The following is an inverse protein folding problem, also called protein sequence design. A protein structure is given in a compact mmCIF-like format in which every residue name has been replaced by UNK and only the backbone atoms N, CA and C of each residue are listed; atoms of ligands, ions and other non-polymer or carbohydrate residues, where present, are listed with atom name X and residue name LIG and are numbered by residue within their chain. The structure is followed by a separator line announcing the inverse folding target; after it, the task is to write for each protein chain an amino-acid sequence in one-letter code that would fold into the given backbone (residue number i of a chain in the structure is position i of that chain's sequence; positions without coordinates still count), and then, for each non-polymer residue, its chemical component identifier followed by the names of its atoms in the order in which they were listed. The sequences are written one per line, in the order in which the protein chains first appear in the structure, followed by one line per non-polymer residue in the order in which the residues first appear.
data_IF_814036659246
#
_entry.id   IF_814036659246
#
_cell.length_a   1.000
_cell.length_b   1.000
_cell.length_c   1.000
_cell.angle_alpha   90.00
_cell.angle_beta   90.00
_cell.angle_gamma   90.00
#
_symmetry.space_group_name_H-M   'P 1'
#
loop_
_entity.id
_entity.type
_entity.pdbx_description
1 polymer ?
#
# COMPACT_ATOMS: atom_id res chain seq x y z
N UNK A 1 47.47 -22.47 -13.05
CA UNK A 1 47.23 -20.82 -13.12
C UNK A 1 46.41 -20.37 -12.76
N UNK A 2 46.89 -19.92 -11.37
CA UNK A 2 46.33 -19.16 -10.14
C UNK A 2 45.43 -18.04 -11.16
N UNK A 3 44.07 -17.40 -11.05
CA UNK A 3 43.36 -16.02 -11.56
C UNK A 3 44.02 -14.92 -11.11
N UNK A 4 44.71 -14.26 -12.74
CA UNK A 4 45.48 -13.28 -12.32
C UNK A 4 44.60 -12.27 -10.88
N UNK A 5 43.32 -12.36 -11.02
CA UNK A 5 42.15 -11.14 -10.18
C UNK A 5 42.54 -11.66 -8.51
N UNK A 6 42.69 -12.63 -8.43
CA UNK A 6 42.56 -13.12 -7.00
C UNK A 6 43.92 -12.64 -6.62
N UNK A 7 45.01 -12.50 -7.18
CA UNK A 7 46.74 -11.59 -6.95
C UNK A 7 46.43 -9.82 -6.18
N UNK A 8 44.95 -9.31 -6.92
CA UNK A 8 44.73 -8.15 -6.17
C UNK A 8 44.63 -8.31 -4.70
N UNK A 9 45.20 -6.92 -4.16
CA UNK A 9 44.79 -6.35 -3.01
C UNK A 9 42.87 -6.41 -2.72
N UNK A 10 42.94 -6.36 -1.60
CA UNK A 10 41.42 -6.77 -1.05
C UNK A 10 40.74 -5.72 -1.32
N UNK A 11 41.01 -4.43 -1.33
CA UNK A 11 40.85 -2.86 -1.27
C UNK A 11 40.16 -2.78 -2.59
N UNK A 12 41.26 -2.79 -3.75
CA UNK A 12 40.67 -3.11 -5.46
C UNK A 12 40.06 -4.14 -5.66
N UNK A 13 40.37 -4.95 -5.36
CA UNK A 13 38.75 -5.97 -5.09
C UNK A 13 37.34 -5.79 -5.59
N UNK A 14 37.40 -5.09 -4.13
CA UNK A 14 36.13 -4.22 -3.16
C UNK A 14 35.91 -3.38 -4.59
N UNK A 15 36.73 -2.67 -4.51
CA UNK A 15 36.45 -1.42 -5.51
C UNK A 15 36.09 -1.80 -6.96
N UNK A 16 36.51 -2.84 -7.32
CA UNK A 16 35.71 -3.69 -8.60
C UNK A 16 34.46 -3.87 -8.18
N UNK A 17 34.43 -5.35 -7.35
CA UNK A 17 33.00 -5.39 -6.96
C UNK A 17 31.90 -4.64 -6.85
N UNK A 18 32.12 -3.26 -6.25
CA UNK A 18 31.39 -2.23 -6.20
C UNK A 18 30.79 -1.86 -7.53
N UNK A 19 31.54 -1.74 -8.39
CA UNK A 19 31.10 -1.50 -10.24
C UNK A 19 30.35 -2.81 -10.68
N UNK A 20 30.34 -3.21 -10.36
CA UNK A 20 28.98 -4.92 -10.52
C UNK A 20 28.01 -4.42 -10.21
N UNK A 21 27.16 -4.70 -10.98
CA UNK A 21 25.31 -5.10 -10.97
C UNK A 21 25.08 -6.19 -9.78
N UNK A 22 23.77 -6.11 -9.38
CA UNK A 22 23.94 -7.26 -8.32
C UNK A 22 23.67 -8.59 -9.10
N UNK A 23 23.02 -9.06 -10.41
CA UNK A 23 22.99 -9.85 -10.94
C UNK A 23 24.73 -10.58 -11.32
N UNK A 24 25.48 -9.56 -11.88
CA UNK A 24 26.44 -10.26 -12.23
C UNK A 24 27.54 -10.19 -10.70
N UNK A 25 27.30 -9.75 -9.69
CA UNK A 25 27.90 -10.02 -8.44
C UNK A 25 27.45 -11.62 -7.93
N UNK A 26 25.99 -12.05 -7.93
CA UNK A 26 25.75 -13.52 -7.92
C UNK A 26 26.24 -14.05 -8.91
N UNK A 27 26.20 -13.66 -9.92
CA UNK A 27 27.43 -14.69 -10.63
C UNK A 27 28.55 -15.26 -10.40
N UNK A 28 29.76 -14.34 -9.77
CA UNK A 28 31.14 -14.25 -8.80
C UNK A 28 30.71 -14.97 -8.26
N UNK A 29 29.63 -14.83 -7.00
CA UNK A 29 29.77 -15.93 -6.05
C UNK A 29 29.46 -17.41 -6.26
N UNK A 30 29.14 -18.01 -7.81
CA UNK A 30 29.47 -19.53 -8.33
C UNK A 30 30.79 -19.54 -8.62
N UNK A 31 31.59 -18.88 -9.50
CA UNK A 31 33.04 -18.81 -9.84
C UNK A 31 33.98 -19.45 -8.59
N UNK A 32 34.26 -19.31 -7.75
CA UNK A 32 35.17 -19.89 -6.75
C UNK A 32 34.72 -19.27 -5.23
N UNK A 33 35.40 -20.45 -4.48
CA UNK A 33 35.19 -19.53 -3.09
C UNK A 33 35.45 -18.76 -2.33
N UNK A 34 36.71 -17.88 -2.79
CA UNK A 34 37.23 -17.06 -2.41
C UNK A 34 36.73 -15.63 -2.94
N UNK A 35 35.93 -15.75 -4.29
CA UNK A 35 34.87 -14.66 -4.78
C UNK A 35 33.98 -15.06 -3.63
N UNK A 36 33.08 -15.84 -3.36
CA UNK A 36 32.19 -16.38 -2.82
C UNK A 36 32.41 -15.85 -1.34
N UNK A 37 33.16 -16.11 -0.99
CA UNK A 37 33.56 -14.75 0.63
C UNK A 37 33.39 -13.95 0.55
N UNK A 38 33.84 -13.04 -0.65
CA UNK A 38 34.13 -11.42 -0.54
C UNK A 38 32.01 -11.25 -1.16
N UNK A 39 31.57 -11.96 -1.94
CA UNK A 39 30.04 -11.88 -1.91
C UNK A 39 29.42 -11.90 -0.42
N UNK A 40 29.62 -12.41 0.74
CA UNK A 40 29.37 -12.96 1.75
C UNK A 40 29.56 -11.06 3.02
N UNK A 41 29.90 -10.54 1.94
CA UNK A 41 30.00 -8.82 2.90
C UNK A 41 29.35 -8.25 2.49
N UNK A 42 28.50 -7.65 3.73
CA UNK A 42 27.19 -6.73 4.18
C UNK A 42 27.50 -5.31 2.88
N UNK A 43 28.76 -5.15 3.53
CA UNK A 43 28.76 -3.56 3.06
C UNK A 43 28.52 -3.47 1.50
N UNK A 44 29.30 -4.41 0.88
CA UNK A 44 29.08 -4.63 -0.83
C UNK A 44 27.52 -4.77 -1.70
N UNK A 45 27.02 -5.62 -0.37
CA UNK A 45 25.67 -5.36 -0.98
C UNK A 45 24.91 -4.14 -0.52
N UNK A 46 24.90 -3.34 0.75
CA UNK A 46 24.49 -2.13 0.98
C UNK A 46 24.46 -1.39 0.04
N UNK A 47 26.33 -0.94 -0.15
CA UNK A 47 26.59 -0.20 -1.86
C UNK A 47 26.00 -0.47 -2.95
N UNK A 48 25.81 -1.47 -3.56
CA UNK A 48 25.42 -2.15 -4.52
C UNK A 48 23.95 -1.62 -4.61
N UNK A 49 23.11 -1.94 -3.67
CA UNK A 49 21.54 -2.25 -3.68
C UNK A 49 21.45 -0.62 -3.43
N UNK A 50 21.98 0.38 -2.78
CA UNK A 50 21.95 1.74 -2.82
C UNK A 50 21.97 1.88 -4.44
N UNK A 51 22.75 2.04 -5.12
CA UNK A 51 22.40 2.18 -6.80
C UNK A 51 21.53 1.71 -7.25
N UNK A 52 20.78 0.59 -6.92
CA UNK A 52 19.94 0.02 -7.62
C UNK A 52 18.35 0.39 -7.07
N UNK A 53 17.80 1.49 -7.53
CA UNK A 53 16.50 2.10 -6.91
C UNK A 53 15.68 1.20 -7.57
N UNK A 54 15.52 0.25 -8.91
CA UNK A 54 14.53 -0.04 -9.64
C UNK A 54 14.53 -1.71 -9.56
N UNK A 55 15.10 -2.38 -8.31
CA UNK A 55 15.24 -3.66 -8.00
C UNK A 55 14.17 -3.49 -6.52
N UNK A 56 12.38 -4.48 -6.93
CA UNK A 56 11.55 -4.01 -5.70
C UNK A 56 12.52 -5.39 -5.32
N UNK A 57 12.91 -4.91 -4.00
CA UNK A 57 13.53 -6.02 -2.88
C UNK A 57 12.16 -6.29 -1.49
N UNK A 58 11.50 -7.19 -1.56
CA UNK A 58 10.78 -7.59 -1.07
C UNK A 58 11.30 -7.82 0.42
N UNK A 59 11.95 -6.84 1.37
CA UNK A 59 12.16 -6.43 2.46
C UNK A 59 10.91 -6.05 3.43
N UNK A 60 10.82 -6.04 4.62
CA UNK A 60 10.14 -6.07 5.48
C UNK A 60 9.60 -4.60 5.95
N UNK A 61 9.55 -3.67 5.54
CA UNK A 61 9.62 -1.94 5.72
C UNK A 61 9.73 -1.84 7.28
N UNK A 62 9.44 -2.52 8.64
CA UNK A 62 9.98 -2.27 9.88
C UNK A 62 11.08 -2.68 10.12
N UNK A 63 12.10 -3.30 9.08
CA UNK A 63 13.46 -3.63 9.40
C UNK A 63 14.48 -2.61 9.03
N UNK A 64 15.00 -2.44 9.41
CA UNK A 64 16.78 -1.40 9.28
C UNK A 64 16.86 -2.19 7.72
N UNK A 65 16.96 -1.39 6.91
CA UNK A 65 18.09 -2.23 5.55
C UNK A 65 19.07 -2.06 6.05
N UNK A 66 19.72 -1.50 6.19
CA UNK A 66 21.09 -1.34 6.96
C UNK A 66 21.42 -2.58 8.07
N UNK A 67 21.18 -2.94 8.89
CA UNK A 67 21.00 -4.13 9.49
C UNK A 67 21.37 -5.66 9.06
N UNK A 68 20.35 -5.22 7.33
CA UNK A 68 20.24 -6.88 7.22
C UNK A 68 21.62 -7.56 6.57
N UNK A 69 21.84 -8.99 6.69
CA UNK A 69 23.22 -9.30 6.61
C UNK A 69 23.23 -9.61 4.71
N UNK A 70 24.32 -9.82 4.54
CA UNK A 70 24.83 -10.23 2.96
C UNK A 70 23.85 -11.57 2.72
N UNK A 71 23.85 -12.57 3.53
CA UNK A 71 22.97 -13.74 2.98
C UNK A 71 21.71 -13.33 2.48
N UNK A 72 20.80 -12.53 3.59
CA UNK A 72 19.35 -12.07 3.33
C UNK A 72 19.31 -11.18 1.99
N UNK A 73 20.17 -10.25 1.79
CA UNK A 73 20.00 -9.23 0.43
C UNK A 73 20.56 -10.02 -0.50
N UNK A 74 21.03 -11.04 -0.63
CA UNK A 74 21.20 -11.63 -1.42
C UNK A 74 20.18 -12.36 -2.22
N UNK A 75 19.58 -13.16 -0.85
CA UNK A 75 18.11 -13.85 -0.84
C UNK A 75 17.37 -12.97 -1.74
N UNK A 76 16.66 -11.79 -1.17
CA UNK A 76 15.91 -10.73 -1.30
C UNK A 76 16.07 -10.28 -2.82
N UNK A 77 17.43 -10.35 -3.43
CA UNK A 77 17.95 -9.30 -4.22
C UNK A 77 17.36 -10.69 -5.95
N UNK A 78 18.01 -11.78 -5.35
CA UNK A 78 17.30 -13.58 -6.32
C UNK A 78 16.31 -13.25 -6.19
N UNK A 79 15.42 -13.10 -5.45
CA UNK A 79 13.91 -13.15 -5.83
C UNK A 79 12.81 -11.85 -6.66
N UNK A 80 13.23 -11.00 -5.93
CA UNK A 80 13.05 -9.76 -6.65
C UNK A 80 13.36 -9.64 -8.13
N UNK A 81 15.12 -10.18 -8.43
CA UNK A 81 15.47 -10.48 -10.08
C UNK A 81 14.16 -11.62 -10.42
N UNK A 82 13.87 -12.42 -10.33
CA UNK A 82 12.68 -13.71 -10.36
C UNK A 82 11.64 -13.20 -11.04
N UNK A 83 11.08 -11.90 -10.06
CA UNK A 83 9.92 -11.38 -10.23
C UNK A 83 10.00 -10.37 -11.52
N UNK A 84 10.84 -9.37 -11.45
CA UNK A 84 11.34 -9.08 -12.40
C UNK A 84 11.39 -9.28 -14.17
N UNK A 85 12.07 -10.48 -13.71
CA UNK A 85 12.23 -11.25 -15.31
C UNK A 85 11.29 -11.87 -15.55
N UNK A 86 9.89 -12.04 -14.51
CA UNK A 86 8.82 -12.80 -14.70
C UNK A 86 7.69 -12.04 -15.64
N UNK A 87 7.82 -10.87 -14.83
CA UNK A 87 7.19 -9.57 -15.45
C UNK A 87 7.32 -9.05 -17.04
N UNK A 88 8.57 -8.75 -17.31
CA UNK A 88 9.20 -9.11 -18.17
C UNK A 88 9.13 -9.72 -19.53
N UNK A 89 8.45 -11.13 -19.07
CA UNK A 89 8.23 -12.19 -20.24
C UNK A 89 7.11 -11.89 -20.93
N UNK A 90 7.06 -12.09 -22.22
CA UNK A 90 6.11 -11.93 -23.50
C UNK A 90 4.47 -12.10 -22.21
N UNK A 91 4.75 -13.25 -21.73
CA UNK A 91 3.79 -14.71 -20.88
C UNK A 91 4.20 -14.55 -19.48
N UNK A 92 3.72 -13.61 -18.36
CA UNK A 92 4.60 -13.56 -17.36
C UNK A 92 3.87 -15.29 -17.19
N UNK A 93 4.66 -15.59 -16.08
CA UNK A 93 4.10 -17.15 -14.97
C UNK A 93 2.77 -16.71 -14.14
N UNK A 94 2.27 -16.90 -13.66
CA UNK A 94 1.17 -16.93 -13.00
C UNK A 94 1.26 -18.36 -12.02
N UNK A 95 1.53 -17.93 -10.72
CA UNK A 95 2.26 -19.40 -9.93
C UNK A 95 0.78 -19.88 -9.31
N UNK A 96 0.35 -18.65 -8.91
CA UNK A 96 -0.91 -19.11 -8.43
C UNK A 96 -2.15 -18.06 -8.54
N UNK A 97 -3.28 -18.50 -8.71
CA UNK A 97 -4.91 -17.85 -9.06
C UNK A 97 -5.58 -18.64 -7.77
N UNK A 98 -6.06 -17.19 -6.68
CA UNK A 98 -7.25 -18.17 -5.29
C UNK A 98 -8.14 -17.14 -5.65
N UNK A 99 -9.05 -17.69 -5.93
CA UNK A 99 -10.29 -17.03 -5.93
C UNK A 99 -10.86 -16.71 -4.45
N UNK A 100 -11.04 -15.33 -3.76
CA UNK A 100 -11.30 -14.88 -2.91
C UNK A 100 -12.78 -14.83 -3.14
N UNK A 101 -13.44 -15.66 -1.78
CA UNK A 101 -14.74 -15.47 -2.26
C UNK A 101 -16.17 -15.24 -3.13
N UNK A 102 -17.18 -14.68 -3.01
CA UNK A 102 -17.81 -14.58 -4.25
C UNK A 102 -18.10 -13.00 -4.34
N UNK A 103 -16.87 -12.42 -4.53
CA UNK A 103 -16.54 -11.24 -4.69
C UNK A 103 -17.34 -10.58 -5.90
N UNK A 104 -18.81 -10.40 -6.37
CA UNK A 104 -19.17 -9.88 -7.37
C UNK A 104 -19.18 -7.92 -7.14
N UNK A 105 -18.95 -7.00 -8.09
CA UNK A 105 -19.46 -5.73 -8.05
C UNK A 105 -18.29 -4.92 -6.86
N UNK A 106 -17.04 -5.42 -7.18
CA UNK A 106 -15.71 -4.98 -6.07
C UNK A 106 -15.79 -3.15 -6.76
N UNK A 107 -15.84 -2.11 -5.75
CA UNK A 107 -16.03 -1.02 -5.99
C UNK A 107 -14.32 -0.81 -5.72
N UNK A 108 -13.70 -0.88 -5.13
CA UNK A 108 -12.02 -0.57 -4.44
C UNK A 108 -11.51 -1.90 -3.77
N UNK A 109 -10.13 -1.66 -3.88
CA UNK A 109 -9.52 -2.50 -3.29
C UNK A 109 -8.12 -1.99 -3.06
N UNK A 110 -7.55 -2.50 -1.86
CA UNK A 110 -6.36 -1.47 -1.20
C UNK A 110 -5.21 -3.07 -0.75
N UNK A 111 -4.15 -2.77 -1.20
CA UNK A 111 -3.33 -4.32 -0.62
C UNK A 111 -2.25 -3.46 0.61
N UNK A 112 -2.48 -3.58 1.65
CA UNK A 112 -2.14 -3.35 2.72
C UNK A 112 -1.04 -4.40 3.42
N UNK A 113 0.71 -3.78 3.31
CA UNK A 113 1.42 -4.78 3.18
C UNK A 113 1.70 -5.38 2.35
N UNK A 114 2.19 -7.11 2.49
CA UNK A 114 2.29 -7.93 1.67
C UNK A 114 1.04 -9.08 1.99
N UNK A 115 0.07 -9.13 2.65
CA UNK A 115 -0.51 -10.37 3.29
C UNK A 115 -2.17 -9.62 3.59
N UNK A 116 -2.40 -8.57 3.26
CA UNK A 116 -4.00 -8.20 4.03
C UNK A 116 -4.64 -7.16 2.62
N UNK A 117 -5.51 -7.69 2.22
CA UNK A 117 -6.29 -7.18 1.06
C UNK A 117 -7.86 -6.49 1.57
N UNK A 118 -8.18 -5.38 1.57
CA UNK A 118 -9.02 -4.43 1.50
C UNK A 118 -10.08 -4.47 0.72
N UNK A 119 -11.23 -5.03 0.77
CA UNK A 119 -12.09 -4.78 -0.21
C UNK A 119 -13.51 -3.89 -0.09
N UNK A 120 -13.82 -3.35 -0.92
CA UNK A 120 -15.09 -2.54 -0.46
C UNK A 120 -15.97 -2.98 -1.99
N UNK A 121 -17.09 -3.10 -1.62
CA UNK A 121 -18.14 -3.92 -2.06
C UNK A 121 -19.60 -2.77 -2.21
N UNK A 122 -20.56 -2.97 -3.55
CA UNK A 122 -21.24 -2.31 -4.02
C UNK A 122 -22.52 -2.29 -3.59
N UNK A 123 -23.20 -3.60 -4.70
CA UNK A 123 -24.19 -4.37 -4.49
C UNK A 123 -24.70 -4.46 -3.03
N UNK A 124 -24.40 -5.50 -2.31
CA UNK A 124 -24.41 -5.48 -0.67
C UNK A 124 -23.43 -5.06 -0.27
N UNK A 125 -23.41 -3.79 0.21
CA UNK A 125 -21.89 -2.88 0.54
C UNK A 125 -21.74 -3.35 1.87
N UNK A 126 -20.31 -3.21 1.81
CA UNK A 126 -19.75 -4.14 2.83
C UNK A 126 -18.18 -4.04 2.61
N UNK A 127 -17.35 -3.89 3.34
CA UNK A 127 -16.14 -3.45 3.86
C UNK A 127 -15.47 -4.47 4.44
N UNK A 128 -14.64 -5.56 3.71
CA UNK A 128 -13.58 -6.47 4.54
C UNK A 128 -12.59 -6.68 4.15
N UNK A 129 -11.43 -6.99 5.13
CA UNK A 129 -10.09 -7.24 5.61
C UNK A 129 -10.11 -9.30 5.35
N UNK A 130 -9.23 -9.35 4.15
CA UNK A 130 -8.56 -10.38 4.06
C UNK A 130 -7.13 -11.08 4.10
N UNK A 131 -6.94 -11.64 4.72
CA UNK A 131 -5.43 -12.63 4.89
C UNK A 131 -5.22 -13.39 3.71
N UNK A 132 -4.84 -12.53 2.54
CA UNK A 132 -3.98 -13.49 1.00
C UNK A 132 -2.34 -14.33 1.82
N UNK A 133 -3.06 -15.62 1.94
CA UNK A 133 -1.76 -16.18 2.22
C UNK A 133 -1.37 -17.26 0.68
N UNK A 134 -0.08 -17.42 0.36
CA UNK A 134 -0.34 -18.39 -0.49
C UNK A 134 -1.13 -19.01 -1.17
N UNK A 135 -1.55 -19.86 -0.42
CA UNK A 135 -2.89 -20.66 -1.45
C UNK A 135 -4.13 -20.77 -0.74
N UNK A 136 -4.17 -19.51 0.26
CA UNK A 136 -5.64 -19.45 0.59
C UNK A 136 -5.94 -17.72 1.29
N UNK A 137 -7.43 -17.20 0.57
CA UNK A 137 -7.56 -16.17 1.81
C UNK A 137 -8.81 -16.29 2.66
N UNK A 138 -8.07 -15.49 3.36
CA UNK A 138 -8.76 -16.16 4.92
C UNK A 138 -9.60 -14.52 5.26
N UNK A 139 -10.86 -14.39 5.27
CA UNK A 139 -11.84 -13.54 5.95
C UNK A 139 -11.20 -13.24 7.42
N UNK A 140 -10.75 -11.81 7.42
CA UNK A 140 -10.02 -11.55 8.77
C UNK A 140 -11.61 -10.82 9.01
N UNK A 141 -11.92 -9.84 8.87
CA UNK A 141 -13.30 -9.29 9.93
C UNK A 141 -13.78 -8.65 8.27
N UNK A 142 -15.34 -8.23 8.52
CA UNK A 142 -16.10 -7.95 7.57
C UNK A 142 -17.07 -7.10 8.91
N UNK A 143 -17.51 -6.28 7.81
CA UNK A 143 -19.05 -5.23 8.30
C UNK A 143 -19.86 -5.08 7.24
N UNK A 144 -21.10 -5.36 7.62
CA UNK A 144 -22.08 -4.59 6.52
C UNK A 144 -22.37 -3.36 6.48
N UNK A 145 -22.38 -2.43 5.49
CA UNK A 145 -22.84 -1.11 5.55
C UNK A 145 -24.45 -0.43 5.66
N UNK A 146 -25.02 -0.15 6.09
CA UNK A 146 -26.32 0.15 6.27
C UNK A 146 -26.94 0.23 4.31
N UNK A 147 -28.21 0.02 4.18
CA UNK A 147 -28.66 0.11 3.09
C UNK A 147 -29.10 1.30 2.68
N UNK A 148 -29.38 1.98 3.47
CA UNK A 148 -29.14 3.66 3.35
C UNK A 148 -28.03 4.25 3.16
N UNK A 149 -26.89 3.75 2.88
CA UNK A 149 -25.45 4.35 2.75
C UNK A 149 -25.11 4.03 1.38
N UNK A 150 -24.40 4.37 0.72
CA UNK A 150 -23.49 3.80 -0.71
C UNK A 150 -22.36 4.47 -0.78
N UNK A 151 -21.46 3.45 -0.54
CA UNK A 151 -19.85 3.36 -0.26
C UNK A 151 -19.58 4.47 -1.63
N UNK A 152 -18.44 5.30 -1.28
CA UNK A 152 -17.76 6.29 -2.53
C UNK A 152 -16.61 5.44 -2.54
N UNK A 153 -15.51 5.11 -1.44
CA UNK A 153 -14.07 5.53 -1.56
C UNK A 153 -13.63 5.11 -0.06
N UNK A 154 -12.71 4.19 0.28
CA UNK A 154 -12.20 3.99 1.41
C UNK A 154 -10.32 4.21 1.42
N UNK A 155 -9.52 4.57 2.59
CA UNK A 155 -8.72 4.23 2.55
C UNK A 155 -8.40 3.79 3.74
N UNK A 156 -7.07 2.76 3.50
CA UNK A 156 -6.94 1.86 4.53
C UNK A 156 -4.93 1.88 5.13
N UNK A 157 -4.55 1.72 6.66
CA UNK A 157 -3.43 1.91 7.17
C UNK A 157 -3.04 0.53 7.76
N UNK A 158 -1.96 -0.35 8.00
CA UNK A 158 -1.71 -1.45 8.44
C UNK A 158 -0.50 -0.62 9.79
N UNK A 159 -0.86 -0.46 11.12
CA UNK A 159 -0.02 -0.77 12.40
C UNK A 159 0.85 -2.09 12.78
N UNK A 160 1.94 -2.45 12.13
CA UNK A 160 2.42 -3.50 11.90
C UNK A 160 3.10 -3.92 13.31
N UNK A 161 2.85 -2.43 14.15
CA UNK A 161 3.56 -2.75 15.65
C UNK A 161 2.36 -3.56 17.17
N UNK A 162 1.24 -2.90 16.47
CA UNK A 162 -0.41 -2.83 17.00
C UNK A 162 -1.02 -4.15 16.35
N UNK A 163 0.10 -4.50 15.29
CA UNK A 163 -1.05 -5.21 14.85
C UNK A 163 -2.54 -5.04 14.47
N UNK A 164 -3.03 -3.59 14.51
CA UNK A 164 -4.10 -3.03 13.78
C UNK A 164 -3.91 -2.44 12.50
N UNK A 165 -5.60 -2.71 11.87
CA UNK A 165 -5.90 -2.20 10.09
C UNK A 165 -6.61 -0.97 11.01
N UNK A 166 -6.49 0.20 10.13
CA UNK A 166 -7.54 1.17 10.55
C UNK A 166 -7.72 1.52 9.14
N UNK A 167 -9.40 1.80 8.75
CA UNK A 167 -10.27 1.75 7.64
C UNK A 167 -10.91 3.19 7.79
N UNK A 168 -11.21 3.97 6.87
CA UNK A 168 -11.51 5.09 6.53
C UNK A 168 -12.48 5.22 5.48
N UNK A 169 -13.53 4.96 5.20
CA UNK A 169 -15.02 4.41 4.44
C UNK A 169 -15.59 6.22 4.84
N UNK A 170 -15.45 6.85 3.16
CA UNK A 170 -16.58 7.94 2.57
C UNK A 170 -18.02 7.44 2.14
N UNK A 171 -19.10 7.25 2.13
CA UNK A 171 -19.88 7.08 1.98
C UNK A 171 -20.99 8.13 1.50
N UNK A 172 -22.48 7.73 0.58
CA UNK A 172 -23.24 9.31 0.75
C UNK A 172 -23.97 8.88 1.44
N UNK A 173 -25.07 9.32 2.50
CA UNK A 173 -26.48 9.17 3.01
C UNK A 173 -27.42 10.17 2.34
N UNK A 174 -28.70 10.00 2.90
CA UNK A 174 -29.50 10.80 2.06
C UNK A 174 -29.78 12.25 2.48
N UNK A 175 -28.77 12.78 3.21
CA UNK A 175 -28.32 14.10 3.78
C UNK A 175 -27.45 14.59 3.21
N UNK A 176 -26.18 13.82 2.68
CA UNK A 176 -24.54 14.43 2.47
C UNK A 176 -23.73 13.37 2.15
N UNK A 177 -22.96 13.58 2.64
CA UNK A 177 -21.63 12.61 2.98
C UNK A 177 -21.23 11.70 4.33
N UNK A 178 -20.85 11.20 4.68
CA UNK A 178 -20.74 10.76 5.70
C UNK A 178 -19.30 10.07 5.79
N UNK A 179 -17.96 10.41 6.75
CA UNK A 179 -17.03 9.48 7.40
C UNK A 179 -17.19 8.48 8.16
N UNK A 180 -16.98 7.00 8.13
CA UNK A 180 -17.11 6.06 9.15
C UNK A 180 -15.35 5.20 9.34
N UNK A 181 -15.23 5.56 10.27
CA UNK A 181 -13.69 4.89 10.76
C UNK A 181 -13.89 3.71 11.42
N UNK A 182 -13.18 2.75 10.94
CA UNK A 182 -13.17 1.34 11.76
C UNK A 182 -11.75 1.11 12.23
N UNK A 183 -11.71 0.19 13.00
CA UNK A 183 -10.37 -0.60 13.59
C UNK A 183 -10.86 -2.05 13.59
N UNK A 184 -9.78 -2.72 13.36
CA UNK A 184 -9.77 -4.17 13.59
C UNK A 184 -8.43 -4.47 13.96
N UNK A 185 -8.57 -5.53 15.00
CA UNK A 185 -7.74 -6.36 15.26
C UNK A 185 -7.25 -7.26 15.04
N UNK A 186 -5.54 -7.47 14.48
CA UNK A 186 -5.53 -8.85 13.74
C UNK A 186 -5.12 -9.77 14.45
N UNK A 187 -6.43 -10.80 14.93
CA UNK A 187 -6.07 -11.95 16.21
C UNK A 187 -5.08 -12.85 15.14
N UNK A 188 -3.83 -13.92 16.05
CA UNK A 188 -3.40 -14.73 15.26
C UNK A 188 -4.49 -16.15 14.96
N UNK A 189 -4.39 -16.85 13.96
CA UNK A 189 -4.66 -17.75 13.58
C UNK A 189 -6.07 -18.79 14.22
N UNK A 190 -6.12 -19.00 15.09
CA UNK A 190 -6.91 -19.54 16.14
C UNK A 190 -8.88 -19.48 16.00
N UNK A 191 -8.99 -18.34 15.57
CA UNK A 191 -10.65 -18.02 15.70
C UNK A 191 -11.01 -18.34 13.96
N UNK A 192 -11.98 -19.02 13.75
CA UNK A 192 -12.40 -19.53 12.49
C UNK A 192 -13.89 -18.58 12.32
N UNK A 193 -14.19 -17.84 13.45
CA UNK A 193 -15.24 -16.80 13.20
C UNK A 193 -14.41 -15.02 12.30
N UNK A 194 -14.92 -14.26 11.43
CA UNK A 194 -14.03 -12.87 11.28
C UNK A 194 -14.84 -12.25 12.24
N UNK A 195 -13.54 -11.39 12.52
CA UNK A 195 -13.70 -10.20 13.52
C UNK A 195 -15.24 -9.26 13.24
N UNK A 196 -15.81 -8.54 14.10
CA UNK A 196 -16.97 -7.37 13.57
C UNK A 196 -15.66 -6.68 13.65
N UNK A 197 -15.64 -5.30 12.13
CA UNK A 197 -14.65 -3.66 12.22
C UNK A 197 -15.74 -3.17 13.47
N UNK A 198 -14.42 -2.59 14.19
CA UNK A 198 -14.99 -1.84 15.62
C UNK A 198 -15.04 -0.38 14.84
N UNK A 199 -16.17 0.21 14.54
CA UNK A 199 -16.28 1.44 14.64
C UNK A 199 -15.66 2.26 15.25
N UNK A 200 -14.77 3.36 15.17
CA UNK A 200 -14.26 4.46 15.67
C UNK A 200 -14.33 5.34 15.48
N UNK A 201 -14.43 5.97 14.84
CA UNK A 201 -15.13 7.53 14.48
C UNK A 201 -16.30 7.20 13.99
N UNK A 202 -16.93 7.94 13.59
CA UNK A 202 -17.95 8.48 12.31
C UNK A 202 -18.53 10.07 12.47
N UNK A 203 -18.57 10.76 11.42
CA UNK A 203 -18.84 12.11 11.21
C UNK A 203 -19.87 12.20 9.85
N UNK A 204 -20.91 12.67 9.99
CA UNK A 204 -21.55 12.99 9.42
C UNK A 204 -21.43 14.24 8.37
N UNK A 205 -21.86 14.91 7.31
CA UNK A 205 -21.86 16.35 6.87
C UNK A 205 -22.93 16.56 5.43
N UNK A 206 -24.03 17.41 6.30
CA UNK A 206 -25.09 17.66 4.87
C UNK A 206 -25.19 18.80 4.17
N UNK A 207 -24.08 19.64 4.55
CA UNK A 207 -23.39 20.57 3.77
C UNK A 207 -22.90 20.77 2.27
N UNK A 208 -22.87 21.39 1.36
CA UNK A 208 -23.24 21.53 0.11
C UNK A 208 -21.44 21.12 -0.01
N UNK A 209 -20.82 21.16 0.89
CA UNK A 209 -19.16 20.79 0.31
C UNK A 209 -18.71 19.59 0.97
N UNK A 210 -18.65 18.21 0.32
CA UNK A 210 -19.17 16.95 0.49
C UNK A 210 -17.39 16.60 0.64
N UNK A 211 -17.15 15.22 1.87
CA UNK A 211 -16.06 14.86 1.71
C UNK A 211 -15.80 14.06 0.06
N UNK A 212 -14.54 14.12 -0.30
CA UNK A 212 -14.52 13.73 -1.62
C UNK A 212 -13.05 12.73 -1.76
N UNK A 213 -12.42 12.75 -0.87
CA UNK A 213 -10.78 12.13 -0.18
C UNK A 213 -10.71 12.05 0.91
N UNK A 214 -9.92 10.49 0.87
CA UNK A 214 -9.81 9.80 2.64
C UNK A 214 -8.61 9.55 2.11
N UNK A 215 -7.31 9.66 3.19
CA UNK A 215 -6.16 8.99 3.43
C UNK A 215 -6.08 8.74 4.85
N UNK A 216 -5.51 7.39 4.94
CA UNK A 216 -5.37 6.85 6.70
C UNK A 216 -3.32 7.04 6.39
N UNK A 217 -3.18 7.03 8.01
CA UNK A 217 -1.61 6.92 8.26
C UNK A 217 -1.40 6.61 9.42
N UNK A 218 -1.21 5.71 10.35
CA UNK A 218 -1.04 5.16 11.48
C UNK A 218 -2.18 5.21 11.80
N UNK A 219 -2.55 6.37 12.85
CA UNK A 219 -3.76 6.87 13.87
C UNK A 219 -4.30 7.67 13.23
N UNK A 220 -3.37 8.37 12.07
CA UNK A 220 -4.69 9.41 11.24
C UNK A 220 -5.46 9.53 10.29
N UNK A 221 -6.56 10.02 10.43
CA UNK A 221 -7.22 10.26 8.95
C UNK A 221 -7.17 11.81 8.43
N UNK A 222 -6.78 11.37 7.59
CA UNK A 222 -6.94 13.23 6.50
C UNK A 222 -8.00 12.91 5.34
N UNK A 223 -8.66 14.10 5.34
CA UNK A 223 -10.09 14.23 4.91
C UNK A 223 -9.93 15.40 3.77
N UNK A 224 -10.06 15.05 2.68
CA UNK A 224 -9.99 15.99 2.11
C UNK A 224 -11.86 16.65 1.75
N UNK A 225 -12.40 18.00 1.94
CA UNK A 225 -13.61 18.45 1.65
C UNK A 225 -13.49 19.08 0.52
N UNK A 226 -14.00 19.18 -0.41
CA UNK A 226 -14.66 19.72 -1.64
C UNK A 226 -15.61 20.88 -1.12
N UNK A 227 -14.82 22.50 -0.82
CA UNK A 227 -15.78 23.50 -0.73
C UNK A 227 -15.49 24.28 -2.40
N UNK A 228 -16.80 25.09 -2.68
CA UNK A 228 -16.38 26.28 -3.52
C UNK A 228 -15.91 27.48 -3.55
N UNK A 229 -15.22 27.26 -2.15
CA UNK A 229 -14.54 28.65 -1.91
C UNK A 229 -12.90 28.58 -1.88
N UNK A 230 -12.64 27.27 -1.00
CA UNK A 230 -10.87 26.98 -1.09
C UNK A 230 -11.20 25.36 -0.30
N UNK A 231 -10.18 24.56 -0.73
CA UNK A 231 -10.28 23.61 -0.40
C UNK A 231 -9.76 23.18 1.04
N UNK A 232 -10.48 22.31 1.97
CA UNK A 232 -10.23 22.22 3.13
C UNK A 232 -9.48 20.61 3.32
N UNK A 233 -9.00 20.64 4.26
CA UNK A 233 -8.71 19.11 5.11
C UNK A 233 -8.62 18.94 6.27
N UNK A 234 -9.53 18.27 6.65
CA UNK A 234 -9.76 17.63 7.72
C UNK A 234 -9.04 16.49 8.37
N UNK A 235 -8.06 16.86 9.08
CA UNK A 235 -7.37 15.82 10.15
C UNK A 235 -8.59 15.24 11.17
N UNK A 236 -8.30 14.00 11.38
CA UNK A 236 -8.22 13.66 12.38
C UNK A 236 -7.82 12.32 13.08
N UNK A 237 -7.36 12.68 14.64
CA UNK A 237 -6.53 11.93 15.54
C UNK A 237 -7.25 10.68 16.25
N UNK A 238 -7.45 9.51 15.91
CA UNK A 238 -8.45 8.34 16.53
C UNK A 238 -8.23 7.78 17.64
N UNK A 239 -7.07 8.21 17.64
CA UNK A 239 -6.87 8.03 19.21
C UNK A 239 -7.01 9.25 20.36
N UNK A 240 -6.41 10.17 20.16
CA UNK A 240 -6.69 11.69 20.73
C UNK A 240 -8.58 11.63 20.79
N UNK A 241 -9.38 11.13 19.64
CA UNK A 241 -10.37 11.60 19.20
C UNK A 241 -10.26 13.11 19.28
N UNK A 242 -9.74 13.96 18.47
CA UNK A 242 -8.88 15.31 18.28
C UNK A 242 -9.44 15.19 16.99
N UNK A 243 -9.91 16.50 16.56
CA UNK A 243 -9.76 16.83 15.12
C UNK A 243 -9.54 18.28 14.86
N UNK A 244 -8.70 18.57 13.80
CA UNK A 244 -7.82 19.90 13.37
C UNK A 244 -8.68 20.52 11.73
N UNK A 245 -9.11 21.53 11.56
CA UNK A 245 -9.77 21.88 10.34
C UNK A 245 -8.14 22.19 10.07
N UNK A 246 -8.10 22.08 8.33
CA UNK A 246 -7.20 23.04 8.09
C UNK A 246 -7.13 23.67 7.01
N UNK A 247 -7.33 24.97 6.67
CA UNK A 247 -7.59 25.91 5.75
C UNK A 247 -6.49 25.34 4.61
N UNK A 248 -6.84 25.35 3.44
CA UNK A 248 -5.50 25.45 2.32
C UNK A 248 -5.56 26.69 1.76
N UNK A 249 -4.71 28.13 1.96
CA UNK A 249 -4.29 28.75 1.16
C UNK A 249 -3.47 28.13 0.05
N UNK A 250 -4.09 28.00 -0.88
CA UNK A 250 -3.69 27.61 -2.47
C UNK A 250 -2.88 28.92 -2.83
N UNK A 251 -1.49 29.27 -3.83
CA UNK A 251 -1.16 30.37 -4.11
C UNK A 251 -2.46 30.97 -5.37
N UNK A 252 -2.67 32.14 -5.41
CA UNK A 252 -3.47 32.94 -6.07
C UNK A 252 -3.49 32.31 -7.30
N UNK A 253 -2.51 31.74 -8.54
CA UNK A 253 -2.25 30.77 -9.71
C UNK A 253 -2.69 29.81 -9.32
N UNK A 254 -2.63 28.61 -8.35
CA UNK A 254 -3.29 27.41 -8.74
C UNK A 254 -4.47 27.67 -8.43
N UNK A 255 -5.23 28.54 -8.12
CA UNK A 255 -6.74 28.84 -8.29
C UNK A 255 -7.55 28.63 -9.55
N UNK A 256 -7.35 29.04 -10.65
CA UNK A 256 -7.54 29.36 -11.90
C UNK A 256 -7.31 27.89 -12.67
N UNK A 257 -6.92 26.84 -11.96
CA UNK A 257 -6.34 25.74 -12.67
C UNK A 257 -7.83 25.00 -11.66
N UNK A 258 -7.87 25.18 -10.59
CA UNK A 258 -9.22 24.44 -9.99
C UNK A 258 -10.45 24.72 -10.80
N UNK A 259 -10.49 26.01 -11.17
CA UNK A 259 -12.13 26.39 -11.63
C UNK A 259 -12.26 25.37 -12.80
N UNK A 260 -11.32 25.34 -13.81
CA UNK A 260 -11.24 24.44 -14.72
C UNK A 260 -11.69 22.80 -14.43
N UNK A 261 -11.06 22.47 -13.63
CA UNK A 261 -11.35 20.91 -13.18
C UNK A 261 -12.78 21.00 -12.55
N UNK A 262 -13.10 22.10 -11.48
CA UNK A 262 -14.73 21.43 -11.34
C UNK A 262 -15.87 21.74 -12.05
N UNK A 263 -15.37 22.28 -13.15
CA UNK A 263 -16.63 22.35 -14.50
C UNK A 263 -16.72 20.97 -15.03
N UNK A 264 -15.65 20.19 -15.12
CA UNK A 264 -15.84 18.59 -15.21
C UNK A 264 -16.21 17.80 -14.49
N UNK A 265 -16.51 17.71 -13.54
CA UNK A 265 -16.91 17.03 -12.42
C UNK A 265 -18.52 17.43 -12.65
N UNK A 266 -19.05 18.55 -12.72
CA UNK A 266 -20.85 18.93 -12.99
C UNK A 266 -21.08 18.24 -14.18
N UNK A 267 -20.24 17.84 -15.17
CA UNK A 267 -20.74 17.12 -16.56
C UNK A 267 -20.88 15.79 -16.61
N UNK A 268 -20.22 15.32 -15.32
CA UNK A 268 -20.10 13.95 -15.49
C UNK A 268 -21.53 13.30 -14.76
N UNK A 269 -21.95 14.02 -13.61
CA UNK A 269 -23.16 14.09 -12.94
C UNK A 269 -24.52 14.41 -13.54
N UNK A 270 -24.16 15.00 -14.34
CA UNK A 270 -25.45 15.20 -15.08
C UNK A 270 -25.74 14.08 -16.64
N UNK A 271 -25.00 13.12 -16.69
CA UNK A 271 -24.88 12.41 -17.85
C UNK A 271 -25.19 10.71 -17.33
N UNK A 272 -25.69 10.51 -15.84
CA UNK A 272 -26.16 9.21 -15.68
C UNK A 272 -27.48 9.42 -15.43
N UNK A 273 -28.30 10.05 -15.68
CA UNK A 273 -29.99 10.26 -15.38
C UNK A 273 -30.75 10.47 -16.66
N UNK A 274 -30.47 9.87 -17.70
CA UNK A 274 -30.88 9.57 -19.12
C UNK A 274 -31.09 8.56 -19.54
N UNK A 275 -31.42 6.98 -18.86
CA UNK A 275 -32.15 6.16 -20.08
C UNK A 275 -32.66 5.38 -19.10
N UNK A 276 -33.91 5.32 -19.07
CA UNK A 276 -35.05 4.71 -18.80
C UNK A 276 -35.49 4.01 -20.38
#
# INVERSE_FOLDING_TARGET
MVSSILALPNDILLAIFLQLSAPDLLHLSQVCRVLHEYTLDSYLWHQVLSRQTDLPLNIDPYVDAAELSAPILQKATRDALRIDNNWKRHNPQIRQMTRIGDIENILQMQLLGSQYLVILRRHLPSLSVWRVIAKRAVLCARTDLEDSTTPLRFAASLDSRKEQILLALISTIKSGTQLSAYSVMLSDESDFSPASLKMVYNISRVDPDPFYEVHVYSHLIAIGIHSVLAPQLLIVNTVAKTRCLVHLHLPEASLEIFSLFSSDVRHRASHNCSSN
#
